data_IF_579126996031
#
_entry.id   IF_579126996031
#
_cell.length_a   1.000
_cell.length_b   1.000
_cell.length_c   1.000
_cell.angle_alpha   90.00
_cell.angle_beta   90.00
_cell.angle_gamma   90.00
#
_symmetry.space_group_name_H-M   'P 1'
#
loop_
_entity.id
_entity.type
_entity.pdbx_description
1 polymer ?
#
# COMPACT_ATOMS: atom_id res chain seq x y z
N UNK A 1 26.38 3.87 12.92
CA UNK A 1 25.84 3.45 11.62
C UNK A 1 24.96 2.62 11.48
N UNK A 2 23.87 3.55 10.97
CA UNK A 2 22.64 2.22 11.10
C UNK A 2 22.81 1.10 10.51
N UNK A 3 22.01 -0.19 10.76
CA UNK A 3 21.66 -1.32 10.68
C UNK A 3 20.51 -2.06 10.95
N UNK A 4 19.90 -2.53 9.70
CA UNK A 4 18.05 -2.75 10.15
C UNK A 4 18.56 -4.20 9.48
N UNK A 5 17.23 -4.61 10.18
CA UNK A 5 16.93 -6.20 10.05
C UNK A 5 15.62 -6.14 9.16
N UNK A 6 14.96 -6.68 8.55
CA UNK A 6 13.96 -6.78 7.76
C UNK A 6 13.21 -8.26 8.24
N UNK A 7 12.02 -8.56 9.04
CA UNK A 7 11.72 -9.50 9.44
C UNK A 7 9.93 -10.06 8.49
N UNK A 8 10.78 -10.60 7.38
CA UNK A 8 9.18 -10.89 6.37
C UNK A 8 9.85 -11.64 5.03
N UNK A 9 9.05 -12.15 4.50
CA UNK A 9 9.74 -12.55 3.09
C UNK A 9 8.50 -12.40 2.10
N UNK A 10 7.80 -11.17 2.02
CA UNK A 10 6.53 -10.57 0.96
C UNK A 10 7.39 -9.55 -0.01
N UNK A 11 6.14 -9.19 -0.50
CA UNK A 11 6.58 -8.13 -1.78
C UNK A 11 7.30 -6.92 -1.06
N UNK A 12 6.77 -5.76 -0.56
CA UNK A 12 7.58 -4.97 0.64
C UNK A 12 8.63 -5.38 1.61
N UNK A 13 9.09 -6.30 1.71
CA UNK A 13 10.33 -6.60 2.22
C UNK A 13 11.36 -6.61 1.42
N UNK A 14 11.25 -7.55 -0.16
CA UNK A 14 11.90 -7.64 -1.03
C UNK A 14 12.10 -6.83 -1.35
N UNK A 15 11.17 -5.35 -1.33
CA UNK A 15 11.44 -3.69 -1.90
C UNK A 15 11.70 -3.48 -0.72
N UNK A 16 11.80 -3.23 0.26
CA UNK A 16 12.74 -2.33 1.31
C UNK A 16 14.04 -2.90 1.48
N UNK A 17 13.99 -4.71 1.41
CA UNK A 17 15.68 -5.07 1.35
C UNK A 17 16.43 -4.22 0.14
N UNK A 18 15.93 -4.42 -0.95
CA UNK A 18 16.63 -3.59 -2.54
C UNK A 18 16.85 -2.06 -1.85
N UNK A 19 15.74 -1.81 -1.36
CA UNK A 19 16.17 -0.02 -1.74
C UNK A 19 17.26 0.26 -0.67
N UNK A 20 17.23 -0.61 1.03
CA UNK A 20 18.35 -0.38 1.62
C UNK A 20 19.79 -0.54 1.21
N UNK A 21 19.82 -1.83 0.71
CA UNK A 21 20.92 -2.10 -0.44
C UNK A 21 21.34 -0.85 -1.54
N UNK A 22 20.73 -0.43 -2.37
CA UNK A 22 20.98 0.42 -3.17
C UNK A 22 21.53 2.15 -2.15
N UNK A 23 20.91 2.32 -1.17
CA UNK A 23 20.87 3.29 -0.31
C UNK A 23 22.66 2.83 0.30
N UNK A 24 23.16 2.09 0.45
CA UNK A 24 24.44 1.84 0.93
C UNK A 24 24.08 1.47 2.77
N UNK A 25 22.61 1.07 2.79
CA UNK A 25 22.39 0.91 4.16
C UNK A 25 22.65 -0.52 4.42
N UNK A 26 23.19 -1.09 5.79
CA UNK A 26 23.50 -2.36 6.07
C UNK A 26 22.35 -2.79 6.60
N UNK A 27 21.39 -4.03 6.01
CA UNK A 27 20.43 -5.21 6.15
C UNK A 27 20.74 -6.54 6.54
N UNK A 28 20.22 -6.94 7.46
CA UNK A 28 19.94 -8.46 7.61
C UNK A 28 18.31 -8.82 7.25
N UNK A 29 18.08 -10.20 6.63
CA UNK A 29 17.35 -10.87 6.52
C UNK A 29 16.44 -11.88 7.33
N UNK A 30 14.87 -11.83 7.77
CA UNK A 30 14.81 -12.85 8.52
C UNK A 30 13.56 -13.61 8.17
N UNK A 31 13.01 -14.31 7.45
CA UNK A 31 11.71 -15.07 7.31
C UNK A 31 11.30 -16.24 7.46
N UNK A 32 10.27 -16.70 7.75
CA UNK A 32 9.72 -18.09 8.38
C UNK A 32 10.02 -18.93 6.96
N UNK A 33 10.78 -20.30 7.20
CA UNK A 33 11.32 -21.39 5.98
C UNK A 33 9.76 -21.55 6.02
N UNK A 34 9.01 -21.08 4.68
CA UNK A 34 7.65 -22.36 4.36
C UNK A 34 7.80 -23.99 3.91
N UNK A 35 8.97 -23.88 3.74
CA UNK A 35 9.32 -25.53 2.97
C UNK A 35 9.42 -26.40 3.87
N UNK A 36 10.39 -25.81 5.09
CA UNK A 36 10.05 -27.11 6.31
C UNK A 36 8.89 -27.37 6.76
N UNK A 37 8.87 -28.69 6.52
CA UNK A 37 7.95 -29.46 7.45
C UNK A 37 7.85 -28.88 8.88
N UNK A 38 6.41 -29.13 9.32
CA UNK A 38 6.36 -28.45 10.61
C UNK A 38 6.60 -29.42 11.92
N UNK A 39 7.32 -30.46 11.60
CA UNK A 39 8.17 -31.22 12.43
C UNK A 39 9.69 -31.12 12.04
N UNK A 40 10.21 -30.64 11.82
CA UNK A 40 11.48 -30.22 11.46
C UNK A 40 12.54 -29.61 11.94
N UNK A 41 12.32 -28.28 12.30
CA UNK A 41 12.43 -27.01 12.42
C UNK A 41 12.15 -26.72 14.03
N UNK A 42 13.09 -27.10 15.11
CA UNK A 42 12.94 -26.91 16.10
C UNK A 42 13.11 -25.21 16.45
N UNK A 43 11.80 -25.30 17.51
CA UNK A 43 11.76 -23.56 18.15
C UNK A 43 12.65 -23.03 18.57
N UNK A 44 13.82 -23.69 19.23
CA UNK A 44 15.09 -23.18 19.52
C UNK A 44 15.97 -22.56 18.17
N UNK A 45 16.19 -23.75 16.97
CA UNK A 45 16.79 -23.20 16.03
C UNK A 45 16.19 -21.67 15.58
N UNK A 46 14.94 -21.88 15.40
CA UNK A 46 14.41 -20.42 14.74
C UNK A 46 14.51 -19.25 15.21
N UNK A 47 14.53 -19.41 16.69
CA UNK A 47 15.02 -18.18 17.88
C UNK A 47 16.33 -18.03 17.73
N UNK A 48 17.09 -18.75 17.42
CA UNK A 48 18.78 -18.43 17.65
C UNK A 48 19.13 -18.07 15.99
N UNK A 49 18.95 -17.76 15.34
CA UNK A 49 18.76 -17.28 13.77
C UNK A 49 18.35 -16.32 13.55
N UNK A 50 16.61 -15.96 14.06
CA UNK A 50 16.38 -14.81 14.81
C UNK A 50 17.10 -13.76 15.76
N UNK A 51 17.76 -14.04 16.70
CA UNK A 51 18.69 -13.27 17.29
C UNK A 51 19.96 -12.92 17.02
N UNK A 52 20.37 -13.94 16.31
CA UNK A 52 21.71 -13.84 15.26
C UNK A 52 21.29 -13.05 14.11
N UNK A 53 20.22 -12.87 13.61
CA UNK A 53 19.72 -11.67 12.70
C UNK A 53 19.56 -10.43 12.89
N UNK A 54 19.25 -10.21 13.93
CA UNK A 54 19.26 -9.30 14.94
C UNK A 54 19.56 -8.34 15.59
N UNK A 55 20.83 -9.12 15.86
CA UNK A 55 22.32 -8.66 16.94
C UNK A 55 22.93 -7.54 15.69
N UNK A 56 23.04 -7.37 14.58
CA UNK A 56 23.84 -5.82 14.08
C UNK A 56 23.03 -5.02 14.19
N UNK A 57 21.68 -5.08 14.03
CA UNK A 57 20.58 -4.12 13.87
C UNK A 57 20.06 -3.11 14.92
N UNK A 58 19.92 -1.89 14.54
CA UNK A 58 19.31 -0.56 15.50
C UNK A 58 17.99 -0.83 15.08
N UNK A 59 17.25 -1.05 14.21
CA UNK A 59 16.22 -1.12 13.59
C UNK A 59 15.75 -2.64 13.22
N UNK A 60 14.32 -2.69 13.80
CA UNK A 60 13.67 -4.10 12.96
C UNK A 60 12.61 -3.63 12.30
N UNK A 61 12.87 -3.47 11.19
CA UNK A 61 11.16 -3.84 10.05
C UNK A 61 10.17 -4.97 10.07
N UNK A 62 8.94 -4.83 10.80
CA UNK A 62 8.51 -6.39 10.59
C UNK A 62 7.63 -5.86 9.57
N UNK A 63 7.73 -6.44 8.34
CA UNK A 63 7.27 -7.15 7.15
C UNK A 63 6.38 -8.28 7.02
N UNK A 64 5.73 -8.11 8.10
CA UNK A 64 4.71 -10.01 7.68
C UNK A 64 3.31 -9.01 8.17
N UNK A 65 2.52 -10.13 7.65
CA UNK A 65 0.52 -9.52 7.87
C UNK A 65 0.47 -8.87 8.75
N UNK A 66 -0.40 -8.13 9.12
CA UNK A 66 -0.79 -7.46 9.95
C UNK A 66 -1.26 -8.35 11.56
N UNK A 67 -1.82 -9.52 11.17
CA UNK A 67 -2.38 -10.19 12.25
C UNK A 67 -1.00 -10.90 12.68
N UNK A 68 -0.10 -11.19 11.88
CA UNK A 68 1.03 -12.02 12.47
C UNK A 68 1.87 -11.01 13.33
N UNK A 69 1.93 -9.56 13.37
CA UNK A 69 2.88 -8.84 14.36
C UNK A 69 2.68 -8.87 15.41
N UNK A 70 1.82 -8.93 16.14
CA UNK A 70 1.46 -9.09 17.78
C UNK A 70 1.93 -10.53 17.72
N UNK A 71 1.15 -12.13 17.35
CA UNK A 71 1.84 -12.99 17.75
C UNK A 71 3.78 -13.16 16.96
N UNK A 72 4.13 -12.57 16.60
CA UNK A 72 5.63 -12.49 16.40
C UNK A 72 6.14 -11.61 17.86
N UNK A 73 5.86 -10.70 18.44
CA UNK A 73 6.31 -9.79 18.97
C UNK A 73 5.95 -11.15 20.68
N UNK A 74 5.04 -11.17 20.26
CA UNK A 74 4.63 -12.14 21.86
C UNK A 74 5.44 -13.34 21.95
N UNK A 75 5.58 -14.07 20.38
CA UNK A 75 7.02 -15.56 20.35
C UNK A 75 8.41 -14.72 20.68
N UNK A 76 8.23 -14.05 20.76
CA UNK A 76 10.09 -13.74 20.45
C UNK A 76 10.48 -11.81 21.27
N UNK A 77 10.30 -11.90 22.56
CA UNK A 77 10.28 -10.54 23.47
C UNK A 77 11.15 -9.47 23.51
N UNK A 78 12.38 -10.45 23.39
CA UNK A 78 13.85 -10.03 23.19
C UNK A 78 13.58 -8.65 21.70
N UNK A 79 12.60 -8.98 20.78
CA UNK A 79 12.63 -7.71 19.79
C UNK A 79 12.45 -6.07 20.35
N UNK A 80 11.63 -6.19 21.40
CA UNK A 80 11.35 -4.88 22.19
C UNK A 80 12.83 -5.04 22.57
N UNK A 81 13.93 -5.00 22.36
CA UNK A 81 15.51 -4.82 22.83
C UNK A 81 15.60 -3.87 21.63
N UNK A 82 15.51 -3.69 20.71
CA UNK A 82 15.20 -3.06 19.11
C UNK A 82 14.61 -1.66 18.71
N UNK A 83 14.77 -0.82 18.37
CA UNK A 83 13.79 0.13 17.21
C UNK A 83 13.05 -0.82 16.75
N UNK A 84 11.67 -0.79 16.91
CA UNK A 84 10.74 -1.51 16.64
C UNK A 84 9.99 -0.21 15.17
N UNK A 85 9.69 -1.29 14.02
CA UNK A 85 9.09 -0.21 12.94
C UNK A 85 7.96 -1.33 12.18
N UNK A 86 6.69 -0.84 11.77
CA UNK A 86 6.21 -1.55 10.84
C UNK A 86 5.53 -0.83 10.09
N UNK A 87 5.31 -1.28 8.94
CA UNK A 87 4.87 -1.02 7.38
C UNK A 87 2.87 -0.57 7.20
N UNK A 88 2.46 -0.84 8.35
CA UNK A 88 1.00 -0.88 8.07
C UNK A 88 0.09 0.14 8.08
N UNK A 89 -0.21 0.12 6.94
CA UNK A 89 -1.40 1.44 6.65
C UNK A 89 -2.44 1.97 7.90
N UNK A 90 -2.77 0.79 8.75
CA UNK A 90 -3.85 0.47 9.62
C UNK A 90 -3.82 0.56 10.78
N UNK A 91 -2.67 -0.19 11.27
CA UNK A 91 -2.71 -0.94 12.80
C UNK A 91 -1.87 0.35 13.47
N UNK A 92 -1.91 0.48 14.56
CA UNK A 92 -1.27 1.29 16.00
C UNK A 92 -1.23 0.03 16.56
N UNK A 93 0.47 0.11 16.79
CA UNK A 93 0.93 -1.09 18.06
C UNK A 93 2.06 -0.22 19.26
N UNK A 94 1.59 -0.57 20.24
CA UNK A 94 2.47 -0.36 21.39
C UNK A 94 3.76 0.02 21.40
N UNK A 95 4.83 0.57 21.80
CA UNK A 95 6.18 0.25 21.67
C UNK A 95 6.63 -0.12 19.98
N UNK A 96 5.80 0.08 19.47
CA UNK A 96 6.34 -0.06 17.63
C UNK A 96 5.91 1.31 16.91
N UNK A 97 7.20 1.91 16.13
CA UNK A 97 6.76 3.41 15.30
C UNK A 97 5.86 2.56 13.96
N UNK A 98 5.54 3.18 13.61
CA UNK A 98 4.40 3.14 12.42
C UNK A 98 4.97 4.05 11.13
N UNK A 99 5.19 3.39 9.53
CA UNK A 99 6.08 4.11 9.05
C UNK A 99 4.87 3.31 7.54
N UNK A 100 3.96 4.17 7.21
CA UNK A 100 3.75 3.14 5.84
C UNK A 100 4.41 3.86 4.82
N UNK A 101 4.80 3.38 3.62
CA UNK A 101 4.73 3.35 2.62
C UNK A 101 3.82 4.06 1.65
N UNK A 102 3.38 5.18 0.88
CA UNK A 102 2.17 5.05 0.67
C UNK A 102 2.54 4.52 -1.33
N UNK A 103 2.50 3.56 -1.21
CA UNK A 103 2.83 3.13 -2.95
C UNK A 103 2.35 1.41 -3.00
N UNK A 104 2.33 1.26 -4.14
CA UNK A 104 2.34 -0.16 -4.80
C UNK A 104 3.38 -0.85 -4.92
N UNK A 105 3.40 -1.95 -4.66
CA UNK A 105 4.58 -2.41 -4.60
C UNK A 105 4.22 -3.94 -5.81
N UNK A 106 4.84 -4.03 -6.93
CA UNK A 106 4.69 -5.35 -7.75
C UNK A 106 5.36 -6.17 -8.09
N UNK A 107 5.96 -7.31 -8.70
CA UNK A 107 7.33 -8.23 -8.91
C UNK A 107 8.56 -7.60 -9.39
N UNK A 108 8.34 -6.44 -9.47
CA UNK A 108 9.93 -5.57 -10.59
C UNK A 108 10.17 -4.86 -9.56
N UNK A 109 11.50 -4.92 -8.94
CA UNK A 109 12.23 -3.76 -8.40
C UNK A 109 12.06 -2.65 -8.66
N UNK A 110 12.19 -0.82 -7.87
CA UNK A 110 12.17 0.32 -8.23
C UNK A 110 13.47 0.48 -8.59
N UNK A 111 14.37 1.42 -9.22
CA UNK A 111 15.34 2.38 -9.17
C UNK A 111 15.37 3.02 -7.88
N UNK A 112 16.77 3.65 -7.59
CA UNK A 112 16.77 4.65 -5.91
C UNK A 112 16.04 5.68 -6.43
N UNK A 113 15.82 6.56 -7.52
CA UNK A 113 15.23 8.01 -7.37
C UNK A 113 13.75 7.45 -7.03
N UNK A 114 12.79 6.14 -7.87
CA UNK A 114 12.07 5.73 -7.94
C UNK A 114 11.15 5.46 -6.19
N UNK A 115 12.63 4.66 -5.62
CA UNK A 115 12.63 4.85 -3.61
C UNK A 115 12.54 5.87 -3.07
N UNK A 116 13.42 6.67 -3.47
CA UNK A 116 13.45 8.47 -2.47
C UNK A 116 12.47 9.19 -2.68
N UNK A 117 11.25 8.86 -3.93
CA UNK A 117 10.19 9.70 -3.94
C UNK A 117 9.20 8.94 -3.22
N UNK A 118 9.17 7.94 -2.67
CA UNK A 118 7.82 7.32 -1.88
C UNK A 118 7.43 8.49 -0.90
N UNK A 119 6.88 8.61 -0.13
CA UNK A 119 6.22 8.96 1.00
C UNK A 119 5.94 8.36 1.91
N UNK A 120 6.22 8.28 2.84
CA UNK A 120 5.77 7.93 4.00
C UNK A 120 4.40 8.66 4.65
N UNK A 121 3.78 7.93 5.90
CA UNK A 121 3.13 8.62 6.33
C UNK A 121 4.03 7.81 7.89
N UNK A 122 3.70 8.73 8.79
CA UNK A 122 4.36 8.45 9.83
C UNK A 122 3.77 8.46 11.31
N UNK A 123 3.55 7.78 12.55
CA UNK A 123 2.60 7.37 13.70
C UNK A 123 3.31 8.44 14.02
N UNK A 124 1.63 9.72 14.14
CA UNK A 124 2.32 11.06 15.05
C UNK A 124 2.95 10.99 16.48
N UNK A 125 3.83 11.72 16.75
CA UNK A 125 4.40 11.64 17.77
C UNK A 125 6.18 10.95 17.26
N UNK A 126 6.69 10.78 16.90
CA UNK A 126 7.51 10.07 16.07
C UNK A 126 8.25 10.74 15.10
N UNK A 127 9.34 10.82 14.80
CA UNK A 127 10.44 12.00 14.08
C UNK A 127 10.90 10.45 12.78
N UNK A 128 10.73 10.93 11.53
CA UNK A 128 10.97 10.18 10.55
C UNK A 128 12.35 9.39 10.37
N UNK A 129 13.40 10.53 11.16
CA UNK A 129 14.55 10.07 10.99
C UNK A 129 15.24 9.05 12.15
N UNK A 130 14.62 9.31 13.35
CA UNK A 130 14.66 7.94 14.03
C UNK A 130 13.84 6.79 13.98
N UNK A 131 12.42 6.66 12.68
CA UNK A 131 12.08 5.39 12.74
C UNK A 131 12.55 4.70 11.64
N UNK A 132 13.30 5.73 10.56
CA UNK A 132 13.86 5.35 9.53
C UNK A 132 15.37 6.10 9.10
N UNK A 133 16.22 6.25 10.36
CA UNK A 133 17.49 6.85 9.69
C UNK A 133 17.90 6.63 8.36
N UNK A 134 18.51 7.49 7.84
CA UNK A 134 19.47 7.58 6.62
C UNK A 134 18.36 7.38 5.29
N UNK A 135 17.42 7.22 5.61
CA UNK A 135 16.40 7.28 4.11
C UNK A 135 16.12 9.11 3.95
N UNK A 136 15.68 9.49 2.61
CA UNK A 136 15.66 11.02 2.34
C UNK A 136 14.53 11.35 1.82
N UNK A 137 13.37 9.89 1.82
CA UNK A 137 11.64 10.29 1.52
C UNK A 137 11.26 11.70 1.79
N UNK A 138 10.28 11.76 1.51
CA UNK A 138 9.20 12.88 1.47
C UNK A 138 8.23 11.99 2.87
N UNK A 139 7.82 12.83 3.95
CA UNK A 139 6.78 11.88 5.00
C UNK A 139 6.17 12.70 5.39
N UNK A 140 5.12 12.57 6.48
CA UNK A 140 3.92 13.16 6.71
C UNK A 140 3.63 12.40 8.22
N UNK A 141 3.56 13.21 9.18
CA UNK A 141 2.82 12.49 10.39
C UNK A 141 1.02 12.82 10.00
N UNK A 142 0.51 11.06 10.81
CA UNK A 142 -0.55 10.50 10.98
C UNK A 142 -1.04 10.37 12.09
N UNK A 143 -2.30 11.28 12.73
CA UNK A 143 -2.61 10.49 13.85
C UNK A 143 -3.00 8.99 13.66
N UNK A 144 -2.66 8.01 14.77
CA UNK A 144 -2.86 6.78 14.85
C UNK A 144 -4.36 6.20 14.91
N UNK A 145 -5.76 7.48 15.25
CA UNK A 145 -6.70 7.14 15.42
C UNK A 145 -7.47 7.28 13.64
N UNK A 146 -6.42 7.83 13.00
CA UNK A 146 -6.91 8.39 11.21
C UNK A 146 -6.13 6.85 10.62
N UNK A 147 -5.21 6.41 11.13
CA UNK A 147 -4.95 5.14 9.84
C UNK A 147 -5.73 4.27 9.29
N UNK A 148 -7.06 3.79 9.96
CA UNK A 148 -8.08 3.12 9.39
C UNK A 148 -8.54 3.66 8.37
N UNK A 149 -8.86 5.18 8.78
CA UNK A 149 -9.79 6.20 7.78
C UNK A 149 -8.47 6.10 6.42
N UNK A 150 -7.23 6.73 6.42
CA UNK A 150 -6.67 6.90 5.69
C UNK A 150 -5.73 5.62 4.65
N UNK A 151 -5.91 4.14 5.76
CA UNK A 151 -5.82 3.38 4.62
C UNK A 151 -7.07 2.45 3.78
N UNK A 152 -8.39 2.93 4.35
CA UNK A 152 -9.39 2.66 3.73
C UNK A 152 -9.27 3.66 2.38
N UNK A 153 -9.01 5.22 2.26
CA UNK A 153 -9.23 5.81 1.48
C UNK A 153 -7.94 5.16 0.22
N UNK A 154 -6.43 4.80 0.77
CA UNK A 154 -5.52 4.25 0.38
C UNK A 154 -5.68 2.96 -0.91
N UNK A 155 -6.58 2.41 -0.34
CA UNK A 155 -7.47 1.04 -0.76
C UNK A 155 -8.45 1.25 -1.77
N UNK A 156 -9.14 3.11 -1.56
CA UNK A 156 -9.65 2.98 -2.65
C UNK A 156 -9.28 3.38 -3.47
N UNK A 157 -7.99 4.55 -3.52
CA UNK A 157 -7.60 5.06 -4.87
C UNK A 157 -6.99 3.95 -5.70
N UNK A 158 -6.01 3.19 -4.91
CA UNK A 158 -4.96 2.59 -5.70
C UNK A 158 -5.54 0.57 -5.90
N UNK A 159 -6.18 0.20 -4.96
CA UNK A 159 -6.57 -1.43 -5.11
C UNK A 159 -7.95 -1.13 -6.18
N UNK A 160 -9.10 -0.30 -5.55
CA UNK A 160 -10.11 -0.30 -6.01
C UNK A 160 -10.61 0.12 -7.70
N UNK A 161 -9.22 1.24 -7.78
CA UNK A 161 -9.24 1.36 -9.40
C UNK A 161 -8.61 0.45 -10.02
N UNK A 162 -7.68 -0.65 -9.52
CA UNK A 162 -7.26 -1.69 -10.18
C UNK A 162 -8.34 -2.62 -10.39
N UNK A 163 -9.18 -3.48 -9.17
CA UNK A 163 -10.17 -3.63 -9.83
C UNK A 163 -11.39 -3.33 -11.04
N UNK A 164 -11.47 -2.24 -10.69
CA UNK A 164 -12.31 -2.01 -11.90
C UNK A 164 -11.42 -1.60 -13.45
N UNK A 165 -10.72 -1.58 -13.39
CA UNK A 165 -9.35 -1.82 -14.59
C UNK A 165 -9.70 -2.93 -15.04
N UNK A 166 -9.42 -3.92 -13.90
CA UNK A 166 -9.68 -5.17 -14.42
C UNK A 166 -10.66 -5.86 -15.13
N UNK A 167 -12.15 -5.33 -14.38
CA UNK A 167 -13.21 -5.75 -14.47
C UNK A 167 -13.59 -4.99 -16.01
N UNK A 168 -13.23 -4.12 -16.57
CA UNK A 168 -12.95 -3.67 -17.47
C UNK A 168 -12.76 -4.03 -19.06
N UNK A 169 -11.16 -4.28 -18.39
CA UNK A 169 -10.76 -4.83 -19.67
C UNK A 169 -11.01 -6.31 -19.97
N UNK A 170 -11.72 -6.92 -19.36
CA UNK A 170 -12.23 -8.63 -18.93
C UNK A 170 -13.38 -8.17 -20.36
N UNK A 171 -14.64 -6.90 -20.10
CA UNK A 171 -15.48 -7.01 -20.77
C UNK A 171 -15.40 -6.05 -22.58
N UNK A 172 -14.02 -5.61 -22.39
CA UNK A 172 -13.63 -5.33 -23.99
C UNK A 172 -12.92 -6.39 -24.25
N UNK A 173 -12.27 -7.56 -23.99
CA UNK A 173 -12.35 -8.39 -24.72
C UNK A 173 -13.28 -9.28 -24.86
N UNK A 174 -14.22 -9.58 -24.17
CA UNK A 174 -15.95 -9.98 -24.52
C UNK A 174 -16.12 -9.71 -25.00
N UNK A 175 -16.08 -8.33 -25.85
CA UNK A 175 -16.44 -7.52 -26.85
C UNK A 175 -15.59 -7.69 -28.20
N UNK A 176 -14.93 -8.68 -28.27
CA UNK A 176 -13.83 -8.54 -28.87
C UNK A 176 -12.19 -7.21 -29.21
N UNK A 177 -12.75 -6.50 -28.02
CA UNK A 177 -11.43 -5.08 -28.71
C UNK A 177 -10.39 -6.14 -27.07
N UNK A 178 -8.61 -5.76 -28.44
CA UNK A 178 -8.09 -6.18 -27.10
C UNK A 178 -7.52 -5.30 -25.71
N UNK A 179 -8.12 -6.27 -24.67
CA UNK A 179 -7.28 -4.88 -23.40
C UNK A 179 -5.68 -3.77 -23.43
N UNK A 180 -4.83 -4.27 -23.99
CA UNK A 180 -4.01 -3.12 -24.60
C UNK A 180 -5.05 -2.00 -25.16
N UNK A 181 -5.83 -1.67 -25.51
CA UNK A 181 -6.63 -0.30 -26.08
C UNK A 181 -7.14 0.01 -25.21
N UNK A 182 -7.11 -0.21 -23.16
CA UNK A 182 -7.28 0.62 -22.31
C UNK A 182 -5.93 1.40 -21.85
N UNK A 183 -5.09 0.84 -22.56
CA UNK A 183 -3.66 1.13 -21.95
C UNK A 183 -3.41 2.61 -22.45
N UNK A 184 -3.92 3.29 -22.90
CA UNK A 184 -3.34 5.16 -23.56
C UNK A 184 -4.39 5.50 -22.64
N UNK A 185 -5.66 5.08 -22.83
CA UNK A 185 -6.92 5.74 -21.71
C UNK A 185 -6.42 6.06 -20.74
N UNK A 186 -5.74 4.88 -19.95
CA UNK A 186 -6.00 5.06 -18.43
C UNK A 186 -4.95 5.93 -18.21
N UNK A 187 -3.54 5.70 -19.27
CA UNK A 187 -2.12 6.95 -18.68
C UNK A 187 -2.78 7.94 -18.39
N UNK A 188 -3.94 8.61 -19.58
CA UNK A 188 -3.89 9.73 -20.22
C UNK A 188 -5.15 10.43 -18.52
N UNK A 189 -6.07 9.11 -18.28
CA UNK A 189 -6.89 9.82 -16.87
C UNK A 189 -6.39 9.99 -16.04
N UNK A 190 -4.87 8.96 -15.17
CA UNK A 190 -4.21 9.54 -14.54
C UNK A 190 -3.11 10.40 -14.45
N UNK A 191 -2.88 10.99 -15.66
CA UNK A 191 -1.89 12.11 -16.05
C UNK A 191 -2.95 13.49 -16.00
N UNK A 192 -4.61 13.19 -16.07
CA UNK A 192 -5.07 14.45 -16.09
C UNK A 192 -5.16 14.78 -14.66
N UNK A 193 -5.70 13.46 -14.23
CA UNK A 193 -5.91 13.73 -12.22
C UNK A 193 -4.68 14.48 -11.52
N UNK A 194 -3.29 13.81 -11.98
CA UNK A 194 -2.49 14.51 -11.49
C UNK A 194 -1.77 16.06 -11.95
N UNK A 195 -2.25 16.39 -12.73
CA UNK A 195 -1.85 17.72 -13.65
C UNK A 195 -3.06 18.56 -12.91
N UNK A 196 -4.52 18.24 -13.29
CA UNK A 196 -5.80 19.05 -13.16
C UNK A 196 -6.68 18.30 -12.17
N UNK A 197 -6.50 17.74 -10.63
CA UNK A 197 -7.11 17.31 -9.96
C UNK A 197 -8.56 17.41 -9.62
N UNK A 198 -9.27 19.10 -9.53
CA UNK A 198 -10.06 19.42 -9.58
C UNK A 198 -10.88 19.57 -10.94
N UNK A 199 -10.30 19.31 -11.93
CA UNK A 199 -10.77 19.39 -13.39
C UNK A 199 -11.20 18.32 -14.20
N UNK A 200 -10.06 17.37 -13.64
CA UNK A 200 -10.06 16.25 -14.74
C UNK A 200 -11.07 15.05 -15.30
N UNK A 201 -12.45 15.42 -14.32
CA UNK A 201 -13.59 14.50 -14.63
C UNK A 201 -14.00 15.12 -15.71
N UNK A 202 -14.00 14.16 -16.78
CA UNK A 202 -15.16 14.15 -17.81
C UNK A 202 -15.85 13.53 -18.31
N UNK A 203 -16.86 13.73 -18.86
CA UNK A 203 -17.93 12.54 -19.41
C UNK A 203 -19.45 12.94 -19.13
N UNK A 204 -20.19 11.71 -19.15
CA UNK A 204 -21.74 12.25 -19.11
C UNK A 204 -22.17 12.77 -17.72
N UNK A 205 -21.08 12.15 -16.18
CA UNK A 205 -21.97 13.04 -15.56
C UNK A 205 -21.39 14.30 -15.07
N UNK A 206 -20.34 14.54 -15.66
CA UNK A 206 -20.05 16.02 -15.56
C UNK A 206 -20.05 17.28 -16.06
N UNK A 207 -20.87 16.89 -17.05
CA UNK A 207 -21.91 17.35 -17.68
C UNK A 207 -23.47 16.94 -17.61
N UNK A 208 -23.99 16.37 -16.66
CA UNK A 208 -25.37 16.32 -16.56
C UNK A 208 -25.95 15.94 -17.80
N UNK A 209 -25.23 14.51 -18.59
CA UNK A 209 -26.32 13.94 -19.41
C UNK A 209 -26.46 12.39 -19.13
N UNK A 210 -27.97 13.00 -18.53
CA UNK A 210 -28.97 11.88 -18.20
C UNK A 210 -29.16 11.06 -19.10
N UNK A 211 -29.09 11.21 -20.58
CA UNK A 211 -29.38 10.29 -21.75
C UNK A 211 -28.79 9.05 -21.69
N UNK A 212 -27.12 9.77 -22.01
CA UNK A 212 -26.17 8.80 -21.98
C UNK A 212 -26.00 8.12 -20.40
N UNK A 213 -26.24 8.36 -19.55
CA UNK A 213 -25.88 7.88 -17.95
C UNK A 213 -27.00 6.96 -17.98
N UNK A 214 -28.45 7.18 -18.56
CA UNK A 214 -29.50 5.95 -18.35
C UNK A 214 -29.56 4.81 -19.45
N UNK A 215 -29.03 5.32 -21.01
CA UNK A 215 -28.29 4.34 -21.48
C UNK A 215 -27.33 3.31 -21.02
N UNK A 216 -26.05 3.82 -20.20
CA UNK A 216 -25.34 3.10 -19.89
C UNK A 216 -25.64 1.77 -18.67
N UNK A 217 -26.38 2.59 -18.01
CA UNK A 217 -27.27 1.64 -16.89
C UNK A 217 -28.09 0.40 -17.46
N UNK A 218 -28.67 1.21 -18.78
CA UNK A 218 -29.43 -0.32 -19.32
C UNK A 218 -28.42 -1.07 -19.73
N UNK A 219 -27.49 -0.85 -20.39
CA UNK A 219 -26.60 -1.35 -20.73
C UNK A 219 -25.90 -2.82 -19.94
N UNK A 220 -25.70 -2.01 -18.39
CA UNK A 220 -24.72 -2.79 -17.37
C UNK A 220 -25.91 -3.35 -16.44
N UNK A 221 -27.13 -4.07 -17.10
CA UNK A 221 -28.81 -4.52 -16.61
C UNK A 221 -28.15 -5.47 -16.56
N UNK A 222 -28.36 -6.39 -14.89
CA UNK A 222 -27.24 -7.83 -14.85
C UNK A 222 -26.12 -8.19 -14.62
N UNK A 223 -25.43 -6.73 -15.34
CA UNK A 223 -23.73 -7.07 -15.16
C UNK A 223 -23.34 -6.68 -13.25
N UNK A 224 -22.44 -7.33 -13.29
CA UNK A 224 -21.48 -7.27 -11.29
C UNK A 224 -21.28 -5.43 -11.31
N UNK A 225 -21.17 -5.27 -12.80
CA UNK A 225 -20.38 -3.21 -13.02
C UNK A 225 -21.59 -2.71 -12.32
N UNK A 226 -22.88 -2.53 -12.77
CA UNK A 226 -24.09 -1.85 -12.59
C UNK A 226 -23.84 -1.48 -11.10
N UNK A 227 -24.23 -1.92 -9.94
CA UNK A 227 -24.20 -1.57 -8.79
C UNK A 227 -23.08 -0.05 -8.10
N UNK A 228 -21.67 -0.52 -8.93
CA UNK A 228 -20.61 0.16 -8.71
C UNK A 228 -21.05 1.34 -9.47
N UNK A 229 -21.44 1.08 -10.86
CA UNK A 229 -21.45 2.35 -11.47
C UNK A 229 -22.42 3.51 -11.15
N UNK A 230 -23.91 3.05 -10.11
CA UNK A 230 -25.04 3.49 -9.71
C UNK A 230 -24.27 4.37 -7.88
N UNK A 231 -23.04 3.26 -7.37
CA UNK A 231 -22.10 3.85 -6.31
C UNK A 231 -21.04 5.08 -6.84
N UNK A 232 -20.59 4.74 -7.85
CA UNK A 232 -19.86 6.19 -8.30
C UNK A 232 -21.01 7.23 -8.46
N UNK A 233 -22.35 7.12 -9.08
CA UNK A 233 -22.82 8.45 -9.61
C UNK A 233 -23.40 9.23 -8.21
N UNK A 234 -23.81 8.51 -7.15
CA UNK A 234 -24.16 9.00 -5.58
C UNK A 234 -22.75 9.76 -4.76
N UNK A 235 -22.00 9.02 -5.32
CA UNK A 235 -20.48 9.37 -4.66
C UNK A 235 -20.57 10.88 -5.44
N UNK A 236 -20.51 10.72 -7.02
CA UNK A 236 -20.44 12.52 -7.30
C UNK A 236 -21.45 13.55 -7.07
N UNK A 237 -23.00 12.43 -6.66
CA UNK A 237 -23.70 13.89 -6.47
C UNK A 237 -23.18 14.48 -4.72
N UNK A 238 -23.35 13.73 -4.21
CA UNK A 238 -22.82 13.52 -2.67
C UNK A 238 -21.63 14.84 -2.58
N UNK A 239 -20.55 14.98 -3.83
CA UNK A 239 -19.70 15.84 -3.79
C UNK A 239 -20.40 17.22 -4.41
N UNK A 240 -21.03 17.56 -5.18
CA UNK A 240 -21.97 18.51 -5.93
C UNK A 240 -22.35 19.13 -4.83
N UNK A 241 -23.23 18.29 -3.91
CA UNK A 241 -23.90 19.03 -2.90
C UNK A 241 -22.74 20.00 -1.98
N UNK A 242 -22.24 19.38 -1.59
CA UNK A 242 -20.99 19.84 -0.20
C UNK A 242 -20.56 21.04 -1.02
N UNK A 243 -20.16 20.86 -2.45
CA UNK A 243 -19.12 22.59 -3.17
C UNK A 243 -20.35 23.56 -3.23
N UNK A 244 -21.92 23.13 -2.99
CA UNK A 244 -23.12 24.33 -3.05
C UNK A 244 -23.00 24.88 -1.81
N UNK A 245 -22.74 24.21 -0.90
CA UNK A 245 -22.34 24.67 0.26
C UNK A 245 -21.48 25.50 1.57
N UNK A 246 -20.47 25.17 0.63
CA UNK A 246 -19.28 25.93 0.89
C UNK A 246 -19.53 27.27 0.50
#
# INVERSE_FOLDING_TARGET
>A
MTHYAILGGGRLARHMRHYFSLSGLPVSCWARDRAAPLNTCSIANTSERLRATIRPASHVLLLVTDTAIAELLKSYPFLHEKALVHCSGALSIPGVAGAHPLMTFSHELYTLEHYQRIPFMVDSGHAFNEVLPGLPNPHFAINVEEKPRYHALCVMAGNFSQILWQAAAERFAAMGLPPSTLQPYLQQVVQNFVRHPGSALTGPLSRGDSNTIERNLQALAGDPLEPVYRAFMELYRCGQQDEQRR
#
